data_IF_668651167548
#
_entry.id   IF_668651167548
#
_cell.length_a   1.000
_cell.length_b   1.000
_cell.length_c   1.000
_cell.angle_alpha   90.00
_cell.angle_beta   90.00
_cell.angle_gamma   90.00
#
_symmetry.space_group_name_H-M   'P 1'
#
loop_
_entity.id
_entity.type
_entity.pdbx_description
1 polymer ?
#
# COMPACT_ATOMS: atom_id res chain seq x y z
N UNK A 1 3.77 11.72 -19.15
CA UNK A 1 4.34 10.81 -18.15
C UNK A 1 3.36 9.42 -18.27
N UNK A 2 3.77 8.27 -18.05
CA UNK A 2 3.00 7.14 -18.11
C UNK A 2 3.35 5.67 -16.84
N UNK A 3 2.30 5.58 -16.48
CA UNK A 3 2.33 3.96 -15.60
C UNK A 3 1.90 3.18 -16.13
N UNK A 4 1.77 2.10 -15.73
CA UNK A 4 1.79 0.68 -16.11
C UNK A 4 1.21 0.51 -15.01
N UNK A 5 -0.41 -0.12 -15.37
CA UNK A 5 -1.64 -0.65 -14.76
C UNK A 5 -1.83 -1.80 -15.09
N UNK A 6 -2.72 -2.72 -13.81
CA UNK A 6 -3.31 -4.05 -14.08
C UNK A 6 -5.07 -3.80 -14.30
N UNK A 7 -4.95 -2.53 -13.35
CA UNK A 7 -6.26 -2.09 -13.35
C UNK A 7 -6.61 -1.09 -12.57
N UNK A 8 -7.56 -0.40 -12.92
CA UNK A 8 -9.16 0.85 -12.44
C UNK A 8 -10.19 0.11 -12.10
N UNK A 9 -11.05 0.15 -10.81
CA UNK A 9 -11.73 -0.51 -10.73
C UNK A 9 -12.45 0.50 -8.98
N UNK A 10 -14.09 0.17 -8.89
CA UNK A 10 -15.13 1.21 -7.84
C UNK A 10 -15.35 -0.33 -7.48
N UNK A 11 -14.42 -0.20 -5.63
CA UNK A 11 -15.20 -0.69 -4.74
C UNK A 11 -15.45 -0.32 -3.36
N UNK A 12 -15.94 -1.41 -1.72
CA UNK A 12 -15.37 -0.86 -0.51
C UNK A 12 -14.33 -0.68 -0.57
N UNK A 13 -13.21 -0.22 0.80
CA UNK A 13 -12.05 -0.63 0.95
C UNK A 13 -12.40 -1.74 1.90
N UNK A 14 -11.85 -2.95 1.73
CA UNK A 14 -11.46 -4.05 2.67
C UNK A 14 -10.70 -3.92 4.19
N UNK A 15 -9.77 -3.11 3.89
CA UNK A 15 -8.85 -3.33 4.80
C UNK A 15 -8.48 -1.45 5.97
N UNK A 16 -7.12 -1.16 6.26
CA UNK A 16 -7.07 -0.40 7.16
C UNK A 16 -8.27 0.68 7.71
N UNK A 17 -7.94 1.96 8.08
CA UNK A 17 -8.83 3.02 8.83
C UNK A 17 -9.99 3.35 7.85
N UNK A 18 -10.06 3.17 6.61
CA UNK A 18 -11.23 3.21 5.81
C UNK A 18 -11.58 2.24 5.31
N UNK A 19 -11.81 0.80 6.25
CA UNK A 19 -12.87 -0.36 5.82
C UNK A 19 -14.39 -0.05 5.59
N UNK A 20 -14.69 -0.32 5.00
CA UNK A 20 -16.44 -0.22 4.12
C UNK A 20 -16.60 1.24 3.35
N UNK A 21 -15.46 1.98 3.38
CA UNK A 21 -15.63 3.34 2.63
C UNK A 21 -15.42 3.08 0.86
N UNK A 22 -16.56 3.57 0.19
CA UNK A 22 -16.62 3.46 -1.44
C UNK A 22 -14.92 4.53 -1.72
N UNK A 23 -14.49 3.26 -2.44
CA UNK A 23 -12.87 3.81 -2.97
C UNK A 23 -12.60 2.99 -4.56
N UNK A 24 -12.28 3.96 -5.09
CA UNK A 24 -11.45 3.73 -6.87
C UNK A 24 -10.26 3.01 -6.03
N UNK A 25 -9.91 2.10 -6.73
CA UNK A 25 -8.89 1.25 -6.51
C UNK A 25 -7.98 1.44 -8.05
N UNK A 26 -6.68 1.81 -7.59
CA UNK A 26 -5.43 2.26 -8.82
C UNK A 26 -4.50 1.05 -8.87
N UNK A 27 -4.72 -0.09 -9.77
CA UNK A 27 -3.38 -1.18 -9.06
C UNK A 27 -2.10 -0.79 -10.39
N UNK A 28 -1.26 -1.05 -9.94
CA UNK A 28 -0.44 -0.59 -10.67
C UNK A 28 0.39 -1.80 -11.18
N UNK A 29 0.99 -2.16 -12.09
CA UNK A 29 1.85 -3.55 -12.04
C UNK A 29 3.32 -3.52 -11.70
N UNK A 30 3.64 -4.25 -11.64
CA UNK A 30 5.02 -4.97 -10.89
C UNK A 30 5.17 -4.73 -9.54
N UNK A 31 5.93 -5.80 -9.18
CA UNK A 31 6.50 -5.98 -7.68
C UNK A 31 8.00 -6.38 -7.84
N UNK A 32 8.85 -5.67 -6.89
CA UNK A 32 9.96 -6.66 -6.61
C UNK A 32 10.28 -7.91 -5.41
N UNK A 33 9.34 -7.70 -4.69
CA UNK A 33 8.72 -8.74 -3.81
C UNK A 33 8.13 -9.88 -4.01
N UNK A 34 8.10 -11.30 -3.41
CA UNK A 34 7.62 -12.71 -4.00
C UNK A 34 7.23 -13.09 -2.95
N UNK A 35 5.80 -12.67 -2.60
CA UNK A 35 5.64 -12.90 -0.74
C UNK A 35 5.21 -13.97 -0.87
N UNK A 36 5.55 -15.44 0.24
CA UNK A 36 4.60 -16.71 -0.18
C UNK A 36 3.09 -16.67 -0.56
N UNK A 37 2.48 -15.70 0.15
CA UNK A 37 1.10 -15.45 0.21
C UNK A 37 0.29 -14.25 -0.57
N UNK A 38 1.28 -13.92 -1.76
CA UNK A 38 0.48 -12.90 -2.45
C UNK A 38 -0.80 -13.27 -2.91
N UNK A 39 -1.98 -12.39 -2.68
CA UNK A 39 -3.45 -12.63 -3.07
C UNK A 39 -2.87 -12.13 -4.60
N UNK A 40 -1.97 -11.32 -4.65
CA UNK A 40 -2.30 -10.30 -6.06
C UNK A 40 -0.89 -10.87 -7.09
N UNK A 41 -0.94 -11.70 -7.45
CA UNK A 41 0.28 -12.30 -8.02
C UNK A 41 -0.21 -12.01 -9.84
N UNK A 42 -1.23 -12.12 -9.94
CA UNK A 42 -1.83 -11.52 -11.30
C UNK A 42 -1.05 -9.99 -11.66
N UNK A 43 -0.58 -9.06 -10.77
CA UNK A 43 -0.35 -8.00 -11.16
C UNK A 43 1.21 -7.73 -11.13
N UNK A 44 1.92 -8.68 -10.73
CA UNK A 44 3.90 -8.85 -11.18
C UNK A 44 3.79 -8.61 -12.75
N UNK A 45 3.15 -9.37 -13.58
CA UNK A 45 3.46 -8.90 -15.00
C UNK A 45 1.91 -8.23 -15.85
N UNK A 46 2.56 -8.23 -17.56
CA UNK A 46 1.41 -7.59 -18.14
C UNK A 46 1.17 -6.42 -18.07
N UNK A 47 -0.10 -5.88 -17.87
CA UNK A 47 -0.61 -4.37 -17.62
C UNK A 47 -0.44 -3.89 -19.40
N UNK A 48 -1.15 -3.10 -19.16
CA UNK A 48 -1.18 -1.68 -20.01
C UNK A 48 -0.34 -0.41 -19.38
N UNK A 49 -0.15 0.79 -20.47
CA UNK A 49 0.49 1.35 -20.24
C UNK A 49 -0.82 3.01 -19.91
N UNK A 50 -0.88 3.42 -19.01
CA UNK A 50 -1.54 4.99 -19.06
C UNK A 50 -0.91 6.37 -18.73
N UNK A 51 -1.79 7.28 -18.96
CA UNK A 51 -0.65 8.18 -19.09
C UNK A 51 -1.49 9.09 -17.77
N UNK A 52 -1.13 9.84 -16.67
CA UNK A 52 -1.80 10.67 -15.68
C UNK A 52 -3.04 11.00 -16.34
N UNK A 53 -3.69 11.32 -17.53
CA UNK A 53 -4.39 11.80 -17.50
C UNK A 53 -5.53 11.34 -17.57
N UNK A 54 -5.35 10.33 -18.54
CA UNK A 54 -6.10 8.93 -18.72
C UNK A 54 -6.22 8.28 -17.17
N UNK A 55 -6.32 7.88 -16.09
CA UNK A 55 -5.89 7.99 -15.15
C UNK A 55 -6.85 8.42 -14.11
N UNK A 56 -6.12 9.71 -14.34
CA UNK A 56 -7.19 10.66 -13.13
C UNK A 56 -8.71 10.81 -14.36
N UNK A 57 -9.04 10.64 -15.46
CA UNK A 57 -9.97 10.87 -15.73
C UNK A 57 -10.61 9.24 -15.48
N UNK A 58 -10.43 8.21 -15.44
CA UNK A 58 -10.92 6.89 -15.13
C UNK A 58 -11.55 7.02 -13.69
N UNK A 59 -11.16 8.01 -12.93
CA UNK A 59 -10.96 7.77 -11.46
C UNK A 59 -12.20 8.54 -11.14
N UNK A 60 -12.10 9.64 -12.11
CA UNK A 60 -13.20 10.74 -11.48
C UNK A 60 -14.33 9.78 -12.25
N UNK A 61 -14.37 9.43 -13.24
CA UNK A 61 -15.57 8.40 -13.93
C UNK A 61 -16.57 8.01 -12.69
N UNK A 62 -15.63 7.42 -11.73
CA UNK A 62 -16.64 6.87 -10.69
C UNK A 62 -16.86 7.07 -9.32
N UNK A 63 -16.97 8.55 -9.24
CA UNK A 63 -17.72 9.53 -8.47
C UNK A 63 -17.81 8.95 -7.31
N UNK A 64 -16.20 8.60 -7.18
CA UNK A 64 -15.81 7.99 -5.22
C UNK A 64 -15.06 8.89 -4.68
N UNK A 65 -15.23 9.38 -3.17
CA UNK A 65 -14.29 10.46 -2.42
C UNK A 65 -12.87 9.68 -2.08
N UNK A 66 -12.50 8.55 -2.16
CA UNK A 66 -11.43 7.94 -1.78
C UNK A 66 -10.36 6.83 -2.55
N UNK A 67 -9.56 7.28 -2.75
CA UNK A 67 -8.96 6.55 -3.92
C UNK A 67 -7.58 6.05 -2.64
N UNK A 68 -7.22 4.48 -3.52
CA UNK A 68 -6.39 3.67 -3.32
C UNK A 68 -5.51 3.18 -4.13
N UNK A 69 -3.94 3.79 -4.20
CA UNK A 69 -2.88 3.59 -5.26
C UNK A 69 -1.79 2.17 -4.68
N UNK A 70 -2.39 1.10 -5.04
CA UNK A 70 -1.72 -0.09 -4.28
C UNK A 70 -1.18 -0.97 -5.52
N UNK A 71 -0.40 -2.28 -5.35
CA UNK A 71 -0.62 -3.67 -5.72
C UNK A 71 0.10 -3.87 -6.89
N UNK A 72 1.36 -4.17 -7.07
CA UNK A 72 2.59 -4.77 -6.70
C UNK A 72 3.09 -3.97 -5.78
N UNK A 73 4.13 -3.24 -6.24
CA UNK A 73 4.85 -2.44 -5.02
C UNK A 73 4.69 -0.94 -6.11
N UNK A 74 3.66 0.12 -5.61
CA UNK A 74 3.15 1.30 -6.79
C UNK A 74 4.67 2.02 -6.71
N UNK A 75 5.54 2.22 -5.78
CA UNK A 75 6.86 3.02 -5.32
C UNK A 75 7.81 2.44 -6.49
N UNK A 76 7.66 1.01 -6.98
CA UNK A 76 8.51 0.81 -7.91
C UNK A 76 8.79 1.40 -9.24
N UNK A 77 7.31 2.15 -9.48
CA UNK A 77 7.47 2.96 -10.91
C UNK A 77 7.13 4.75 -10.34
N UNK A 78 8.24 5.40 -10.53
CA UNK A 78 8.67 6.30 -10.12
C UNK A 78 7.72 7.65 -10.73
N UNK A 79 6.86 7.10 -11.63
CA UNK A 79 5.71 8.14 -11.92
C UNK A 79 4.44 7.99 -10.99
N UNK A 80 4.98 6.79 -10.10
CA UNK A 80 3.54 6.42 -8.82
C UNK A 80 3.49 8.07 -7.93
N UNK A 81 4.32 8.78 -7.45
CA UNK A 81 4.67 10.04 -6.96
C UNK A 81 4.12 10.85 -7.43
N UNK A 82 4.08 11.42 -8.68
CA UNK A 82 3.29 12.42 -9.70
C UNK A 82 1.91 12.01 -9.55
N UNK A 83 1.13 10.66 -9.73
CA UNK A 83 -0.23 10.36 -9.73
C UNK A 83 -0.52 10.73 -8.77
N UNK A 84 0.36 10.31 -7.08
CA UNK A 84 -0.53 10.39 -5.86
C UNK A 84 -0.64 12.08 -5.35
N UNK A 85 0.16 12.77 -5.85
CA UNK A 85 0.40 14.71 -6.02
C UNK A 85 -1.20 14.39 -6.85
N UNK A 86 -1.19 14.70 -7.94
CA UNK A 86 -2.00 14.77 -8.54
C UNK A 86 -3.90 14.52 -8.20
N UNK A 87 -4.03 12.75 -7.99
CA UNK A 87 -4.83 12.95 -7.15
C UNK A 87 -5.28 13.83 -5.72
N UNK A 88 -4.35 14.30 -5.01
CA UNK A 88 -4.67 14.89 -4.15
C UNK A 88 -5.03 16.40 -4.24
N UNK A 89 -4.33 16.77 -5.27
CA UNK A 89 -4.96 18.71 -6.31
C UNK A 89 -6.39 18.62 -6.68
N UNK A 90 -7.00 17.33 -7.39
CA UNK A 90 -8.28 16.76 -7.66
C UNK A 90 -8.87 16.32 -6.27
N UNK A 91 -8.26 16.38 -5.22
CA UNK A 91 -9.29 16.95 -3.84
C UNK A 91 -9.99 15.21 -3.25
N UNK A 92 -9.70 14.60 -4.21
CA UNK A 92 -9.53 13.54 -3.87
C UNK A 92 -8.92 12.96 -2.12
N UNK A 93 -9.10 11.69 -1.31
CA UNK A 93 -8.80 11.30 0.12
C UNK A 93 -7.91 10.36 -0.53
N UNK A 94 -6.52 10.27 -0.56
CA UNK A 94 -5.65 9.63 -1.32
C UNK A 94 -5.04 8.45 -0.17
N UNK A 95 -4.76 7.28 -0.48
CA UNK A 95 -4.11 6.26 -0.06
C UNK A 95 -3.48 5.69 -0.98
N UNK A 96 -2.10 5.21 0.01
CA UNK A 96 -0.78 4.33 -0.75
C UNK A 96 -0.42 3.10 -0.10
N UNK A 97 -0.97 1.84 -0.76
CA UNK A 97 -0.83 0.44 0.09
C UNK A 97 0.71 0.21 -0.71
N UNK A 98 1.83 0.24 -0.06
CA UNK A 98 2.88 -0.03 -0.11
C UNK A 98 3.61 -1.72 0.85
N UNK A 99 4.94 -2.01 0.22
CA UNK A 99 5.32 -3.52 0.89
C UNK A 99 6.52 -2.82 1.81
N UNK A 100 6.59 -1.55 1.69
CA UNK A 100 8.02 -0.96 2.35
C UNK A 100 9.36 -0.99 2.29
N UNK A 101 9.69 -1.74 0.88
CA UNK A 101 10.44 -2.37 0.05
C UNK A 101 11.30 -1.01 -0.68
N UNK A 102 10.23 0.40 -1.04
CA UNK A 102 10.97 1.68 -1.89
C UNK A 102 10.74 2.76 -1.20
N UNK A 103 11.43 3.80 -1.13
CA UNK A 103 11.50 5.21 -0.50
C UNK A 103 10.06 5.84 -0.47
N UNK A 104 9.90 5.85 0.71
CA UNK A 104 8.36 6.67 1.06
C UNK A 104 8.63 8.17 0.89
N UNK A 105 10.01 8.92 1.05
CA UNK A 105 10.31 9.90 1.47
C UNK A 105 9.78 11.06 0.12
N UNK A 106 9.38 10.90 -0.60
CA UNK A 106 8.88 11.63 -1.81
C UNK A 106 7.59 11.31 -1.99
N UNK A 107 6.65 11.31 -0.95
CA UNK A 107 5.72 10.72 -1.21
C UNK A 107 4.65 12.11 -0.95
N UNK A 108 3.54 12.75 -1.36
CA UNK A 108 2.65 13.86 -0.73
C UNK A 108 2.45 13.74 0.53
N UNK A 109 2.63 14.69 1.74
CA UNK A 109 1.94 14.99 2.79
C UNK A 109 0.59 14.57 2.61
N UNK A 110 -0.40 15.11 2.04
CA UNK A 110 -1.74 14.71 1.86
C UNK A 110 -2.33 13.11 1.91
N UNK A 111 -1.20 12.21 1.49
CA UNK A 111 -1.42 10.48 1.56
C UNK A 111 -2.11 9.96 2.82
N UNK A 112 -2.20 8.69 2.82
CA UNK A 112 -2.50 8.31 3.66
C UNK A 112 -1.96 6.78 3.68
N UNK A 113 0.05 7.06 3.82
CA UNK A 113 0.66 5.86 3.52
C UNK A 113 0.25 4.27 4.52
N UNK A 114 -0.51 3.47 3.84
CA UNK A 114 -0.84 2.16 4.22
C UNK A 114 0.39 1.48 4.20
N UNK A 115 1.98 1.07 4.70
CA UNK A 115 2.75 0.51 5.16
C UNK A 115 2.67 -0.51 5.76
N UNK A 116 2.92 -2.22 4.73
CA UNK A 116 2.65 -3.54 5.32
C UNK A 116 4.37 -3.87 5.42
N UNK A 117 4.82 -4.06 6.92
CA UNK A 117 5.99 -5.05 7.30
C UNK A 117 5.85 -5.87 6.63
N UNK A 118 6.58 -6.80 6.37
CA UNK A 118 6.87 -7.54 5.61
C UNK A 118 7.42 -8.64 6.62
N UNK A 119 6.91 -10.01 7.51
CA UNK A 119 7.00 -10.61 8.37
C UNK A 119 7.28 -11.89 7.98
N UNK A 120 8.46 -12.86 8.84
CA UNK A 120 9.18 -13.37 8.34
C UNK A 120 8.80 -14.39 7.50
N UNK A 121 7.26 -15.43 7.95
CA UNK A 121 6.75 -16.33 7.13
C UNK A 121 6.77 -15.81 5.58
N UNK A 122 6.76 -14.47 5.21
CA UNK A 122 6.51 -13.82 3.87
C UNK A 122 7.05 -14.21 2.90
N UNK A 123 8.63 -14.88 3.30
CA UNK A 123 9.85 -14.66 2.84
C UNK A 123 10.66 -13.14 2.10
N UNK A 124 10.14 -12.24 2.44
CA UNK A 124 10.33 -10.81 1.77
C UNK A 124 10.64 -10.39 2.92
N UNK A 125 10.73 -10.58 4.27
CA UNK A 125 11.33 -9.82 5.67
C UNK A 125 12.55 -9.08 5.38
N UNK A 126 13.29 -9.24 4.37
CA UNK A 126 14.95 -8.93 4.07
C UNK A 126 14.47 -7.62 3.17
N UNK A 127 13.47 -7.14 2.34
CA UNK A 127 13.19 -6.24 1.67
C UNK A 127 12.47 -5.37 2.47
N UNK A 128 12.11 -5.10 3.67
CA UNK A 128 11.71 -4.23 4.29
C UNK A 128 12.68 -2.95 4.88
N UNK A 129 12.53 -2.14 3.86
CA UNK A 129 13.49 -0.34 3.99
C UNK A 129 13.13 -0.06 5.14
N UNK A 130 13.98 -0.56 6.78
CA UNK A 130 13.25 0.41 8.00
C UNK A 130 13.71 1.63 8.25
N UNK A 131 14.28 2.12 7.22
CA UNK A 131 14.64 3.80 6.79
C UNK A 131 13.25 4.41 6.48
N UNK A 132 12.50 4.29 6.18
CA UNK A 132 11.19 4.26 6.14
C UNK A 132 10.31 4.69 7.50
N UNK A 133 10.59 4.08 8.74
CA UNK A 133 9.77 4.10 9.65
C UNK A 133 10.25 5.32 10.18
N UNK A 134 10.89 6.22 10.39
CA UNK A 134 11.13 7.27 10.73
C UNK A 134 10.33 8.39 9.90
N UNK A 135 10.01 8.06 8.76
CA UNK A 135 9.34 8.85 7.78
C UNK A 135 7.50 8.67 7.73
N UNK A 136 7.22 7.60 8.66
CA UNK A 136 5.78 7.34 9.38
C UNK A 136 5.48 9.09 9.76
N UNK A 137 4.27 9.17 9.44
CA UNK A 137 3.29 10.67 10.08
C UNK A 137 2.30 9.80 10.58
N UNK A 138 1.62 10.80 11.61
CA UNK A 138 0.44 10.71 12.63
C UNK A 138 -0.68 10.01 11.74
N UNK A 139 -1.08 10.27 10.30
CA UNK A 139 -1.73 9.91 9.47
C UNK A 139 -2.03 9.00 8.59
N UNK A 140 -0.56 8.33 8.48
CA UNK A 140 -0.53 7.03 7.87
C UNK A 140 -0.46 5.84 8.86
N UNK A 141 -0.51 4.15 8.45
CA UNK A 141 -0.83 3.13 9.37
C UNK A 141 0.35 2.33 8.74
N UNK A 142 0.41 0.94 9.83
CA UNK A 142 1.43 0.22 9.52
C UNK A 142 0.65 -0.84 9.71
N UNK A 143 0.32 -1.99 8.56
CA UNK A 143 0.38 -3.21 8.89
C UNK A 143 1.17 -4.30 9.00
N UNK A 144 0.71 -5.46 9.63
CA UNK A 144 1.62 -6.77 9.30
C UNK A 144 0.22 -7.86 8.85
N UNK A 145 1.31 -8.60 8.05
CA UNK A 145 0.25 -9.69 7.45
C UNK A 145 0.99 -11.20 8.35
N UNK A 146 0.25 -11.87 8.92
CA UNK A 146 0.85 -12.56 10.09
C UNK A 146 0.14 -14.14 9.25
N UNK A 147 1.11 -15.34 9.35
CA UNK A 147 0.83 -16.46 9.03
C UNK A 147 0.42 -17.10 10.07
N UNK A 148 1.56 -16.88 11.44
CA UNK A 148 1.89 -17.88 12.36
C UNK A 148 2.09 -16.99 13.87
N UNK A 149 2.39 -17.74 14.57
CA UNK A 149 3.03 -17.23 16.27
C UNK A 149 4.50 -16.92 16.08
N UNK A 150 5.31 -17.19 15.27
CA UNK A 150 6.68 -16.22 15.19
C UNK A 150 6.52 -14.97 14.46
N UNK A 151 5.64 -15.11 13.34
CA UNK A 151 4.98 -13.69 12.77
C UNK A 151 4.88 -12.89 13.22
N UNK A 152 3.97 -13.55 14.46
CA UNK A 152 3.16 -12.10 15.41
C UNK A 152 4.19 -11.45 16.31
N UNK A 153 5.07 -12.92 17.01
CA UNK A 153 5.81 -12.43 18.38
C UNK A 153 7.06 -11.62 17.20
N UNK A 154 7.42 -11.58 15.97
CA UNK A 154 8.02 -10.63 15.53
C UNK A 154 7.49 -8.90 15.15
N UNK A 155 6.00 -9.44 14.70
CA UNK A 155 5.42 -7.85 15.13
C UNK A 155 5.24 -7.23 15.62
N UNK A 156 4.94 -7.59 17.03
CA UNK A 156 5.25 -6.83 18.62
C UNK A 156 6.74 -6.40 18.94
N UNK A 157 7.57 -7.34 18.10
CA UNK A 157 9.05 -6.81 18.35
C UNK A 157 9.28 -5.74 17.62
N UNK A 158 8.66 -5.55 16.52
CA UNK A 158 9.32 -4.26 15.70
C UNK A 158 8.30 -2.82 15.86
N UNK A 159 6.62 -3.63 16.66
CA UNK A 159 6.04 -2.41 16.76
C UNK A 159 6.34 -1.87 18.55
N UNK A 160 6.99 -2.56 19.36
CA UNK A 160 7.91 -1.95 20.55
C UNK A 160 9.64 -1.29 20.12
N UNK A 161 10.11 -2.24 19.46
CA UNK A 161 11.40 -1.39 18.73
C UNK A 161 11.21 -0.15 18.25
N UNK A 162 10.17 0.06 17.57
CA UNK A 162 10.04 1.16 16.82
C UNK A 162 9.14 2.46 17.41
N UNK A 163 8.62 2.12 18.34
CA UNK A 163 7.25 2.83 19.20
C UNK A 163 5.86 3.32 18.02
N UNK A 164 5.73 2.23 17.15
CA UNK A 164 4.75 2.80 15.57
C UNK A 164 3.73 2.69 16.54
N UNK A 165 3.15 2.63 17.52
CA UNK A 165 1.98 2.91 18.22
C UNK A 165 2.04 4.43 18.45
N UNK A 166 3.48 4.99 18.54
CA UNK A 166 3.14 6.46 18.79
C UNK A 166 3.44 7.53 17.95
N UNK A 167 3.66 6.79 16.23
CA UNK A 167 4.06 7.45 14.94
C UNK A 167 3.06 7.31 14.62
N UNK A 168 2.46 6.42 14.51
CA UNK A 168 1.02 6.07 13.21
C UNK A 168 -0.39 6.11 13.77
N UNK A 169 -1.58 6.44 13.19
CA UNK A 169 -2.44 6.58 13.69
C UNK A 169 -3.19 5.10 13.78
N UNK A 170 -2.39 4.12 13.25
CA UNK A 170 -3.47 2.50 13.32
C UNK A 170 -1.90 1.76 13.10
N UNK A 171 -1.92 0.78 13.90
CA UNK A 171 -1.09 -0.32 13.83
C UNK A 171 -2.14 -1.81 13.89
N UNK A 172 -1.84 -2.22 12.49
CA UNK A 172 -3.08 -3.41 11.83
C UNK A 172 -2.29 -4.74 11.89
N UNK A 173 -2.97 -5.70 12.63
CA UNK A 173 -2.33 -6.92 12.99
C UNK A 173 -3.26 -7.93 11.80
N UNK A 174 -2.82 -8.42 10.57
CA UNK A 174 -3.89 -9.32 10.04
C UNK A 174 -3.39 -10.58 9.43
N UNK A 175 -4.61 -11.65 9.96
CA UNK A 175 -3.82 -12.72 9.28
C UNK A 175 -4.04 -13.22 7.69
N UNK A 176 -3.02 -13.78 7.56
CA UNK A 176 -2.65 -14.39 6.11
C UNK A 176 -3.99 -14.85 5.39
N UNK A 177 -4.38 -14.66 4.27
CA UNK A 177 -5.96 -15.50 3.92
C UNK A 177 -5.88 -16.93 3.76
N UNK A 178 -7.10 -17.99 4.20
CA UNK A 178 -7.03 -19.26 4.57
C UNK A 178 -6.65 -19.57 5.70
N UNK A 179 -5.70 -19.02 6.17
CA UNK A 179 -4.44 -19.29 7.61
C UNK A 179 -4.06 -18.48 8.81
N UNK A 180 -4.89 -18.97 9.98
CA UNK A 180 -4.27 -18.83 11.07
C UNK A 180 -3.21 -20.43 11.33
N UNK A 181 -1.85 -20.49 11.38
CA UNK A 181 -1.48 -21.69 12.01
C UNK A 181 -1.13 -21.97 13.57
#
# INVERSE_FOLDING_TARGET
MELRLTEIFHSLQGESRTVGCPTVFVRLTGCPQRCVWCDTEYAFSGGEKWTLAAIREQVAAHGAHYVTVTGGEPLAQPNCLPLLTALCDDGYQVSLETGGAMDIAGVDERVSVVMDLKAPGSGEQHNNRLENIPLLKAHHQVKFVLADRKDYDWARFMLDQHQLHKRVSDVLFSPVQDGLA
#
